data_IF_545614192662
#
_entry.id   IF_545614192662
#
_cell.length_a   1.000
_cell.length_b   1.000
_cell.length_c   1.000
_cell.angle_alpha   90.00
_cell.angle_beta   90.00
_cell.angle_gamma   90.00
#
_symmetry.space_group_name_H-M   'P 1'
#
loop_
_entity.id
_entity.type
_entity.pdbx_description
1 polymer ?
#
# COMPACT_ATOMS: atom_id res chain seq x y z
N UNK A 1 58.45 -31.00 0.09
CA UNK A 1 57.24 -31.74 1.15
C UNK A 1 55.95 -30.99 1.01
N UNK A 2 56.02 -30.66 2.20
CA UNK A 2 54.90 -29.29 2.96
C UNK A 2 54.03 -28.03 2.11
N UNK A 3 55.24 -27.69 0.95
CA UNK A 3 54.72 -26.17 0.04
C UNK A 3 53.91 -26.32 -0.74
N UNK A 4 53.81 -28.05 -1.59
CA UNK A 4 52.89 -28.69 -2.59
C UNK A 4 51.85 -29.02 -1.95
N UNK A 5 51.66 -29.03 -0.76
CA UNK A 5 50.32 -29.42 -0.22
C UNK A 5 49.37 -28.62 0.37
N UNK A 6 49.98 -27.23 0.66
CA UNK A 6 49.47 -25.76 0.89
C UNK A 6 49.00 -25.24 -0.52
N UNK A 7 49.34 -25.43 -1.34
CA UNK A 7 49.28 -25.33 -2.90
C UNK A 7 48.07 -25.84 -3.44
N UNK A 8 47.70 -27.00 -3.06
CA UNK A 8 46.32 -27.61 -3.07
C UNK A 8 45.43 -28.01 -2.67
N UNK A 9 45.37 -27.27 -0.85
CA UNK A 9 44.71 -26.83 0.00
C UNK A 9 44.17 -25.33 -0.23
N UNK A 10 44.68 -24.71 -0.67
CA UNK A 10 44.08 -23.52 -1.62
C UNK A 10 43.60 -23.32 -2.96
N UNK A 11 43.53 -24.53 -3.71
CA UNK A 11 43.23 -24.86 -4.84
C UNK A 11 41.67 -25.28 -4.78
N UNK A 12 41.59 -26.18 -3.76
CA UNK A 12 40.74 -26.49 -3.39
C UNK A 12 39.22 -25.54 -2.62
N UNK A 13 40.26 -24.89 -1.90
CA UNK A 13 38.93 -23.77 -1.50
C UNK A 13 38.73 -22.48 -2.77
N UNK A 14 39.19 -22.59 -3.33
CA UNK A 14 39.19 -21.69 -5.03
C UNK A 14 37.95 -22.40 -5.40
N UNK A 15 37.44 -23.72 -5.32
CA UNK A 15 36.83 -24.31 -6.07
C UNK A 15 35.18 -24.29 -6.31
N UNK A 16 34.76 -23.63 -3.99
CA UNK A 16 33.45 -23.79 -3.64
C UNK A 16 32.33 -22.67 -3.86
N UNK A 17 33.47 -21.62 -4.69
CA UNK A 17 32.66 -20.03 -4.57
C UNK A 17 31.99 -19.68 -5.81
N UNK A 18 31.81 -20.29 -6.74
CA UNK A 18 30.79 -20.44 -7.81
C UNK A 18 29.70 -20.75 -6.95
N UNK A 19 28.74 -19.89 -6.08
CA UNK A 19 27.38 -19.75 -6.35
C UNK A 19 27.04 -18.62 -7.18
N UNK A 20 26.70 -19.72 -8.30
CA UNK A 20 25.76 -18.77 -9.19
C UNK A 20 24.96 -18.10 -9.18
N UNK A 21 24.84 -17.24 -8.66
CA UNK A 21 23.61 -16.44 -7.81
C UNK A 21 22.42 -16.46 -9.06
N UNK A 22 21.50 -17.37 -8.11
CA UNK A 22 19.97 -17.31 -8.84
C UNK A 22 20.19 -16.13 -9.51
N UNK A 23 19.86 -15.69 -10.67
CA UNK A 23 18.66 -14.71 -11.29
C UNK A 23 18.04 -14.15 -10.47
N UNK A 24 18.34 -13.05 -10.14
CA UNK A 24 16.95 -12.29 -9.23
C UNK A 24 15.89 -12.87 -9.81
N UNK A 25 14.84 -13.31 -9.26
CA UNK A 25 13.36 -13.06 -9.75
C UNK A 25 13.01 -11.96 -10.10
N UNK A 26 12.93 -12.02 -11.47
CA UNK A 26 11.62 -10.86 -11.82
C UNK A 26 10.48 -10.39 -11.08
N UNK A 27 10.00 -11.80 -10.56
CA UNK A 27 8.45 -11.64 -9.10
C UNK A 27 9.16 -11.36 -8.27
N UNK A 28 9.05 -9.84 -7.45
CA UNK A 28 9.68 -9.26 -6.31
C UNK A 28 8.12 -9.65 -5.11
N UNK A 29 8.24 -10.25 -4.22
CA UNK A 29 7.24 -10.25 -3.39
C UNK A 29 6.95 -9.07 -2.71
N UNK A 30 5.57 -8.64 -2.32
CA UNK A 30 4.84 -7.63 -1.95
C UNK A 30 3.87 -7.78 -0.57
N UNK A 31 3.14 -8.55 -0.87
CA UNK A 31 2.23 -9.13 0.49
C UNK A 31 1.51 -10.68 -0.17
N UNK A 32 1.06 -11.24 1.24
CA UNK A 32 0.43 -12.42 1.43
C UNK A 32 -0.40 -12.23 2.40
N UNK A 33 -1.58 -13.17 2.22
CA UNK A 33 -2.64 -13.50 3.05
C UNK A 33 -2.68 -15.29 3.14
N UNK A 34 -3.33 -15.76 4.03
CA UNK A 34 -3.89 -17.20 4.26
C UNK A 34 -4.36 -17.87 3.11
N UNK A 35 -4.92 -16.93 1.87
CA UNK A 35 -5.49 -17.23 0.13
C UNK A 35 -4.40 -16.90 -0.28
N UNK A 36 -3.56 -15.91 -0.61
CA UNK A 36 -3.06 -15.53 -1.91
C UNK A 36 -1.58 -14.85 -1.25
N UNK A 37 -0.92 -15.42 -2.09
CA UNK A 37 0.76 -14.63 -2.20
C UNK A 37 0.55 -13.64 -3.43
N UNK A 38 1.16 -12.49 -3.38
CA UNK A 38 1.22 -11.45 -4.12
C UNK A 38 2.77 -10.73 -4.91
N UNK A 39 2.69 -10.53 -5.79
CA UNK A 39 4.08 -10.07 -6.71
C UNK A 39 4.40 -9.15 -7.49
N UNK A 40 5.20 -8.15 -7.51
CA UNK A 40 5.18 -7.52 -8.81
C UNK A 40 6.38 -7.42 -9.47
N UNK A 41 6.53 -7.30 -11.17
CA UNK A 41 7.42 -7.66 -12.11
C UNK A 41 8.23 -6.60 -12.50
N UNK A 42 9.55 -7.03 -11.87
CA UNK A 42 10.53 -5.94 -12.04
C UNK A 42 10.98 -5.68 -13.65
N UNK A 43 10.61 -6.46 -14.58
CA UNK A 43 10.66 -6.69 -16.10
C UNK A 43 10.11 -5.63 -16.39
N UNK A 44 8.82 -5.47 -15.85
CA UNK A 44 7.44 -4.47 -16.80
C UNK A 44 7.23 -3.46 -15.79
N UNK A 45 7.97 -2.96 -14.74
CA UNK A 45 8.24 -1.62 -13.93
C UNK A 45 8.70 -0.58 -14.91
N UNK A 46 7.77 0.08 -14.88
CA UNK A 46 8.34 1.41 -16.02
C UNK A 46 7.99 2.54 -14.21
N UNK A 47 8.92 3.13 -14.16
CA UNK A 47 8.45 4.44 -13.13
C UNK A 47 9.11 5.89 -13.85
N UNK A 48 8.06 6.65 -13.70
CA UNK A 48 8.16 8.42 -14.30
C UNK A 48 8.64 8.76 -12.77
N UNK A 49 9.62 9.43 -12.46
CA UNK A 49 10.27 9.95 -11.51
C UNK A 49 9.33 11.17 -11.23
N UNK A 50 8.94 12.04 -12.57
CA UNK A 50 8.46 13.59 -12.31
C UNK A 50 7.11 13.76 -11.69
N UNK A 51 6.64 12.59 -11.82
CA UNK A 51 4.95 11.94 -11.68
C UNK A 51 5.10 11.28 -10.33
N UNK A 52 6.08 10.77 -10.24
CA UNK A 52 6.66 9.64 -8.98
C UNK A 52 5.19 8.64 -8.87
N UNK A 53 5.41 8.27 -10.08
CA UNK A 53 4.19 6.81 -10.71
C UNK A 53 4.87 5.69 -11.35
N UNK A 54 4.66 4.86 -11.07
CA UNK A 54 4.45 2.88 -11.58
C UNK A 54 3.96 2.77 -12.23
N UNK A 55 3.89 2.04 -12.86
CA UNK A 55 3.50 1.16 -14.20
C UNK A 55 3.95 -0.03 -14.12
N UNK A 56 3.05 -1.09 -13.59
CA UNK A 56 3.75 -2.15 -12.86
C UNK A 56 2.57 -3.87 -13.30
N UNK A 57 2.91 -4.88 -13.77
CA UNK A 57 2.37 -5.87 -14.01
C UNK A 57 2.81 -6.68 -12.08
N UNK A 58 1.52 -7.03 -11.82
CA UNK A 58 1.58 -7.93 -10.85
C UNK A 58 0.87 -9.43 -10.96
N UNK A 59 1.29 -10.51 -9.97
CA UNK A 59 0.35 -11.70 -10.50
C UNK A 59 0.06 -12.43 -8.70
N UNK A 60 -1.13 -12.65 -8.70
CA UNK A 60 -1.85 -13.49 -7.59
C UNK A 60 -1.70 -14.89 -7.80
N UNK A 61 -0.75 -15.70 -6.86
CA UNK A 61 -0.50 -17.23 -6.52
C UNK A 61 -1.40 -17.52 -5.28
N UNK A 62 -2.26 -18.54 -5.61
CA UNK A 62 -3.33 -19.49 -4.40
C UNK A 62 -2.53 -20.13 -3.62
N UNK A 63 -2.80 -20.69 -2.53
CA UNK A 63 -2.05 -21.76 -1.67
C UNK A 63 -1.21 -22.70 -1.84
N UNK A 64 -1.79 -23.14 -3.50
CA UNK A 64 -1.00 -24.30 -3.67
C UNK A 64 0.36 -23.52 -4.99
N UNK A 65 0.56 -21.98 -4.87
CA UNK A 65 1.35 -21.63 -5.86
C UNK A 65 0.88 -21.81 -7.21
N UNK A 66 -0.40 -21.54 -7.53
CA UNK A 66 -0.79 -21.73 -8.98
C UNK A 66 -1.22 -20.36 -9.20
N UNK A 67 -0.82 -20.27 -10.32
CA UNK A 67 -1.07 -18.63 -10.59
C UNK A 67 -2.86 -18.59 -11.31
N UNK A 68 -3.17 -17.82 -10.25
CA UNK A 68 -4.85 -17.28 -10.69
C UNK A 68 -5.09 -16.41 -10.81
N UNK A 69 -4.32 -15.14 -11.20
CA UNK A 69 -4.87 -13.77 -11.74
C UNK A 69 -3.66 -12.96 -11.77
N UNK A 70 -3.32 -11.74 -12.82
CA UNK A 70 -2.12 -11.17 -12.95
C UNK A 70 -3.50 -9.68 -12.88
N UNK A 71 -2.44 -8.25 -12.61
CA UNK A 71 -2.93 -6.85 -12.57
C UNK A 71 -2.23 -6.00 -13.46
N UNK A 72 -2.41 -5.45 -14.00
CA UNK A 72 -1.97 -4.24 -14.68
C UNK A 72 -1.63 -3.08 -13.64
N UNK A 73 -1.43 -2.42 -13.13
CA UNK A 73 -1.71 -1.81 -12.25
C UNK A 73 -0.63 0.16 -12.81
N UNK A 74 -1.08 1.47 -12.26
CA UNK A 74 -0.66 2.21 -12.15
C UNK A 74 -0.94 2.71 -10.64
N UNK A 75 0.23 2.80 -9.68
CA UNK A 75 0.35 3.29 -8.41
C UNK A 75 1.12 5.04 -9.03
N UNK A 76 0.46 5.89 -8.02
CA UNK A 76 0.51 7.54 -7.77
C UNK A 76 1.58 7.49 -6.11
N UNK A 77 2.76 7.49 -5.61
CA UNK A 77 3.43 7.62 -4.95
C UNK A 77 2.81 8.67 -4.02
N UNK A 78 2.82 9.81 -4.55
CA UNK A 78 2.85 11.63 -3.93
C UNK A 78 1.07 11.12 -3.78
N UNK A 79 0.36 10.96 -4.61
CA UNK A 79 -1.04 11.11 -4.47
C UNK A 79 -1.40 10.40 -3.46
N UNK A 80 -0.80 9.57 -3.17
CA UNK A 80 -1.74 7.82 -2.53
C UNK A 80 -2.27 7.39 -3.22
N UNK A 81 -2.82 6.80 -4.57
CA UNK A 81 -3.56 6.64 -5.22
C UNK A 81 -2.97 5.32 -6.56
N UNK A 82 -3.73 4.72 -6.58
CA UNK A 82 -3.61 3.30 -7.66
C UNK A 82 -4.98 3.32 -8.71
N UNK A 83 -4.73 2.72 -9.71
CA UNK A 83 -5.47 2.22 -10.51
C UNK A 83 -5.05 0.99 -11.20
N UNK A 84 -6.25 0.31 -11.81
CA UNK A 84 -6.33 -1.47 -12.26
C UNK A 84 -6.09 -0.88 -13.42
N UNK A 85 -5.62 -0.97 -14.79
CA UNK A 85 -5.93 -1.14 -16.23
C UNK A 85 -6.19 -2.23 -16.76
N UNK A 86 -5.88 -3.36 -16.65
CA UNK A 86 -6.43 -4.35 -16.51
C UNK A 86 -6.43 -5.52 -15.90
N UNK A 87 -7.12 -6.76 -16.32
CA UNK A 87 -7.24 -8.09 -15.50
C UNK A 87 -6.55 -9.47 -16.17
N UNK A 88 -6.29 -10.07 -15.59
CA UNK A 88 -6.10 -11.54 -16.31
C UNK A 88 -6.69 -12.66 -15.07
N UNK A 89 -7.18 -13.48 -15.54
CA UNK A 89 -7.38 -14.47 -14.73
C UNK A 89 -7.22 -15.74 -15.14
N UNK A 90 -6.81 -17.02 -14.52
CA UNK A 90 -6.46 -17.97 -14.55
C UNK A 90 -7.62 -19.12 -14.89
N UNK A 91 -8.12 -19.83 -15.72
CA UNK A 91 -8.84 -20.92 -15.17
C UNK A 91 -8.47 -22.09 -15.69
N UNK A 92 -7.70 -23.40 -14.74
CA UNK A 92 -7.30 -24.64 -15.54
C UNK A 92 -6.03 -24.04 -15.92
N UNK A 93 -5.47 -23.03 -15.48
CA UNK A 93 -4.05 -22.18 -16.86
C UNK A 93 -4.38 -21.91 -17.58
N UNK A 94 -5.70 -21.84 -18.38
CA UNK A 94 -6.01 -20.61 -19.29
C UNK A 94 -6.07 -19.04 -19.31
N UNK A 95 -5.46 -18.06 -19.61
CA UNK A 95 -5.44 -17.17 -19.28
C UNK A 95 -6.87 -16.78 -19.65
N UNK A 96 -7.66 -15.32 -19.42
CA UNK A 96 -8.84 -14.27 -19.57
C UNK A 96 -8.42 -13.07 -19.58
N UNK A 97 -8.58 -12.40 -20.46
CA UNK A 97 -8.04 -10.98 -20.04
C UNK A 97 -9.14 -9.88 -20.19
N UNK A 98 -9.43 -9.12 -19.50
CA UNK A 98 -10.46 -8.10 -18.82
C UNK A 98 -9.68 -6.35 -19.25
N UNK A 99 -10.00 -6.07 -20.30
CA UNK A 99 -9.73 -4.59 -20.23
C UNK A 99 -10.69 -4.09 -19.67
N UNK A 100 -10.04 -2.85 -18.39
CA UNK A 100 -11.50 -1.80 -17.85
C UNK A 100 -11.70 -0.98 -18.86
N UNK A 101 -13.03 -0.60 -18.86
CA UNK A 101 -13.52 -0.10 -19.70
C UNK A 101 -13.21 1.67 -19.61
N UNK A 102 -12.98 1.57 -18.16
CA UNK A 102 -12.77 3.56 -17.51
C UNK A 102 -12.24 3.32 -16.40
N UNK A 103 -10.52 3.38 -16.79
CA UNK A 103 -9.85 3.47 -15.70
C UNK A 103 -10.17 4.35 -14.12
N UNK A 104 -10.57 3.73 -13.22
CA UNK A 104 -10.94 4.40 -11.86
C UNK A 104 -9.59 4.55 -11.30
N UNK A 105 -9.10 5.98 -10.83
CA UNK A 105 -8.25 6.04 -9.84
C UNK A 105 -8.87 6.04 -8.60
N UNK A 106 -8.38 5.02 -7.74
CA UNK A 106 -8.93 4.90 -5.58
C UNK A 106 -7.31 5.48 -5.08
N UNK A 107 -8.18 5.83 -3.91
CA UNK A 107 -7.07 6.15 -2.72
C UNK A 107 -6.89 4.65 -1.97
N UNK A 108 -5.33 4.50 -1.85
CA UNK A 108 -5.04 3.52 -1.22
C UNK A 108 -5.22 3.81 0.22
N UNK A 109 -5.66 2.95 0.82
CA UNK A 109 -5.40 2.80 2.43
C UNK A 109 -4.24 2.58 2.74
N UNK A 110 -4.14 2.99 3.98
CA UNK A 110 -2.97 2.40 4.73
C UNK A 110 -3.15 1.23 4.79
N UNK A 111 -2.06 0.17 5.33
CA UNK A 111 -1.88 -0.97 5.42
C UNK A 111 -2.96 -2.29 4.54
N UNK A 112 -2.61 -2.00 3.08
CA UNK A 112 -3.79 -2.43 2.32
C UNK A 112 -2.54 -3.03 1.39
N UNK A 113 -3.33 -3.94 0.28
CA UNK A 113 -2.10 -4.49 -0.31
C UNK A 113 -1.70 -3.96 -1.67
N UNK A 114 -2.34 -2.49 -1.81
CA UNK A 114 -1.59 -1.46 -2.78
C UNK A 114 -1.08 -0.17 -1.99
N UNK A 115 -0.72 -0.26 -1.07
CA UNK A 115 -0.09 0.27 -0.30
C UNK A 115 1.49 -0.63 -0.08
N UNK A 116 1.25 -1.92 0.00
CA UNK A 116 2.49 -2.90 0.48
C UNK A 116 3.05 -3.00 -1.40
N UNK A 117 2.36 -2.59 -2.40
CA UNK A 117 3.09 -3.15 -3.39
C UNK A 117 3.53 -2.19 -3.38
N UNK A 118 3.26 -0.04 -3.29
CA UNK A 118 3.89 0.56 -3.68
C UNK A 118 5.03 1.01 -2.51
N UNK A 119 5.14 0.37 -1.62
CA UNK A 119 6.24 0.13 -0.48
C UNK A 119 7.59 -0.63 -1.15
N UNK A 120 6.81 -2.00 -1.53
CA UNK A 120 7.43 -2.79 -2.48
C UNK A 120 8.77 -1.98 -3.28
N UNK A 121 7.96 -1.51 -4.39
CA UNK A 121 8.42 -0.64 -5.77
C UNK A 121 10.08 0.75 -5.15
N UNK A 122 9.12 1.31 -4.15
CA UNK A 122 9.41 2.27 -3.19
C UNK A 122 11.11 2.31 -2.92
N UNK A 123 10.96 0.82 -2.23
CA UNK A 123 12.29 0.00 -1.33
C UNK A 123 13.30 -0.71 -2.52
N UNK A 124 12.38 -1.10 -3.77
CA UNK A 124 13.41 -1.46 -4.79
C UNK A 124 14.18 -0.28 -5.83
N UNK A 125 13.36 0.68 -6.05
CA UNK A 125 13.92 1.99 -6.44
C UNK A 125 14.42 2.43 -5.74
N UNK A 126 15.07 2.65 -4.17
CA UNK A 126 15.09 3.31 -3.66
C UNK A 126 14.88 5.07 -3.45
N UNK A 127 13.57 5.44 -3.76
CA UNK A 127 12.47 6.06 -3.35
C UNK A 127 11.68 6.36 -2.71
N UNK A 128 11.46 7.81 -1.76
CA UNK A 128 10.53 7.73 -0.72
C UNK A 128 9.10 6.92 -0.63
N UNK A 129 8.51 6.08 -0.04
CA UNK A 129 7.06 5.50 0.05
C UNK A 129 6.05 6.21 -0.42
N UNK A 130 5.29 5.60 -0.42
CA UNK A 130 3.88 6.55 -0.56
C UNK A 130 2.97 7.03 0.50
N UNK A 131 3.21 6.32 2.04
CA UNK A 131 3.26 6.68 3.20
C UNK A 131 4.46 6.55 4.02
N UNK A 132 5.03 7.15 4.51
CA UNK A 132 5.80 7.07 5.95
C UNK A 132 5.87 5.71 6.87
N UNK A 133 4.65 5.71 7.36
CA UNK A 133 4.53 4.50 7.94
C UNK A 133 4.95 4.53 9.40
N UNK A 134 5.28 3.64 10.35
CA UNK A 134 5.93 3.45 11.71
C UNK A 134 5.06 2.68 12.44
N UNK A 135 5.52 2.72 13.55
CA UNK A 135 4.88 2.15 15.16
C UNK A 135 3.53 2.75 15.56
N UNK A 136 3.97 4.10 15.24
CA UNK A 136 2.74 4.94 15.77
C UNK A 136 1.86 5.30 14.62
N UNK A 137 1.55 4.97 13.75
CA UNK A 137 0.97 5.36 12.57
C UNK A 137 -0.40 5.51 13.29
N UNK A 138 -0.80 4.96 13.71
CA UNK A 138 -2.40 4.82 13.84
C UNK A 138 -2.46 5.28 15.79
N UNK A 139 -2.68 6.52 15.59
CA UNK A 139 -3.49 7.32 16.92
C UNK A 139 -4.83 6.78 17.43
N UNK A 140 -4.82 6.08 18.51
CA UNK A 140 -6.56 6.08 18.82
C UNK A 140 -6.90 7.08 19.12
N UNK A 141 -8.32 7.52 18.48
CA UNK A 141 -8.90 8.50 18.60
C UNK A 141 -10.49 8.87 20.08
N UNK A 142 -10.91 7.27 19.97
CA UNK A 142 -11.76 6.90 20.82
C UNK A 142 -12.42 5.21 20.85
N UNK A 143 -13.62 5.21 21.51
CA UNK A 143 -13.75 3.79 21.38
C UNK A 143 -15.53 4.08 21.94
N UNK A 144 -16.60 2.63 21.33
CA UNK A 144 -17.97 2.72 21.64
C UNK A 144 -17.32 1.39 22.13
N UNK A 145 -18.52 1.25 22.89
CA UNK A 145 -19.25 -0.47 23.40
C UNK A 145 -18.88 -1.53 22.59
N UNK A 146 -18.21 -0.82 21.12
CA UNK A 146 -18.64 -2.18 19.59
C UNK A 146 -17.59 -1.76 19.30
N UNK A 147 -16.73 -0.53 19.37
CA UNK A 147 -15.30 -0.79 17.98
C UNK A 147 -14.41 0.55 19.19
N UNK A 148 -12.95 0.28 18.80
CA UNK A 148 -12.04 1.46 18.86
C UNK A 148 -11.74 2.13 17.75
N UNK A 149 -12.02 3.34 17.77
CA UNK A 149 -11.66 4.18 16.68
C UNK A 149 -10.11 5.11 16.70
N UNK A 150 -9.20 5.10 15.55
CA UNK A 150 -7.88 5.20 15.12
C UNK A 150 -7.90 5.61 14.08
N UNK A 151 -6.98 7.05 13.78
CA UNK A 151 -6.56 8.11 12.97
C UNK A 151 -5.24 7.52 12.61
N UNK A 152 -5.11 7.50 11.61
CA UNK A 152 -3.50 7.30 10.60
C UNK A 152 -3.35 8.95 10.50
N UNK A 153 -1.86 9.16 11.31
CA UNK A 153 -1.28 10.25 11.61
C UNK A 153 0.12 11.02 10.61
N UNK A 154 0.23 10.16 9.70
CA UNK A 154 0.83 9.88 8.35
C UNK A 154 0.36 9.76 6.50
N UNK A 155 -1.07 9.75 7.29
CA UNK A 155 -1.88 10.10 5.86
C UNK A 155 -2.47 11.03 5.56
N UNK A 156 -2.46 12.11 6.42
CA UNK A 156 -3.29 13.68 5.68
C UNK A 156 -3.14 13.80 4.76
N UNK A 157 -3.53 14.75 4.08
CA UNK A 157 -4.03 15.06 2.51
C UNK A 157 -4.64 16.52 2.73
N UNK A 158 -4.29 17.64 2.40
CA UNK A 158 -5.30 19.28 1.70
C UNK A 158 -5.59 18.77 0.69
N UNK A 159 -6.99 19.29 0.44
CA UNK A 159 -7.65 19.80 -1.08
C UNK A 159 -8.09 20.61 -1.07
N UNK A 160 -7.26 21.64 -1.78
CA UNK A 160 -7.23 22.99 -1.95
C UNK A 160 -8.56 23.58 -2.28
N UNK A 161 -8.85 23.22 -3.63
CA UNK A 161 -9.67 22.99 -4.26
C UNK A 161 -11.31 22.25 -3.95
N UNK A 162 -11.09 22.18 -3.36
CA UNK A 162 -12.41 21.74 -2.24
C UNK A 162 -12.91 22.21 -1.22
N UNK A 163 -11.58 23.16 -0.67
CA UNK A 163 -11.44 23.19 1.37
C UNK A 163 -11.88 21.55 1.98
N UNK A 164 -11.06 20.76 1.51
CA UNK A 164 -11.16 19.30 2.25
C UNK A 164 -9.67 18.55 2.44
N UNK A 165 -9.35 18.28 4.22
CA UNK A 165 -8.76 17.85 4.67
C UNK A 165 -8.70 16.43 5.22
N UNK A 166 -8.61 15.45 4.08
CA UNK A 166 -8.80 13.64 4.18
C UNK A 166 -8.13 13.15 5.23
N UNK A 167 -8.72 12.56 5.60
CA UNK A 167 -7.95 11.53 6.60
C UNK A 167 -7.94 10.21 6.80
N UNK A 168 -7.18 9.02 6.94
CA UNK A 168 -7.75 7.58 7.31
C UNK A 168 -8.25 7.28 8.46
N UNK A 169 -9.60 6.94 8.76
CA UNK A 169 -9.74 6.05 10.10
C UNK A 169 -10.18 4.62 9.76
N UNK A 170 -9.31 3.69 10.91
CA UNK A 170 -9.45 2.47 10.97
C UNK A 170 -10.26 2.03 12.39
N UNK A 171 -11.54 1.09 11.88
CA UNK A 171 -12.49 0.95 13.08
C UNK A 171 -12.10 -0.42 13.42
N UNK A 172 -11.86 -0.78 14.70
CA UNK A 172 -11.60 -1.96 15.09
C UNK A 172 -12.72 -2.62 15.91
N UNK A 173 -13.66 -3.73 15.65
CA UNK A 173 -14.38 -4.31 16.31
C UNK A 173 -14.33 -5.10 17.68
N UNK A 174 -15.00 -5.10 18.62
CA UNK A 174 -14.82 -6.39 19.32
C UNK A 174 -14.10 -7.90 18.60
N UNK A 175 -14.97 -8.46 18.02
CA UNK A 175 -14.29 -9.84 16.69
C UNK A 175 -13.20 -9.92 16.21
N UNK A 176 -12.14 -8.46 16.25
CA UNK A 176 -11.43 -8.47 15.84
C UNK A 176 -11.28 -8.03 14.25
N UNK A 177 -12.28 -8.16 13.82
CA UNK A 177 -12.85 -7.32 12.12
C UNK A 177 -12.60 -5.41 12.37
N UNK A 178 -11.78 -5.68 11.27
CA UNK A 178 -11.35 -4.42 11.09
C UNK A 178 -11.33 -3.64 10.04
N UNK A 179 -12.11 -2.38 9.53
CA UNK A 179 -11.99 -1.59 8.46
C UNK A 179 -11.46 -0.37 8.34
N UNK A 180 -11.25 0.00 6.53
CA UNK A 180 -10.73 1.46 7.13
C UNK A 180 -11.55 2.13 6.24
N UNK A 181 -11.77 3.53 6.45
CA UNK A 181 -12.94 4.58 5.96
C UNK A 181 -12.18 5.67 5.94
N UNK A 182 -11.92 6.42 4.62
CA UNK A 182 -11.64 7.78 4.28
C UNK A 182 -12.42 9.25 4.59
N UNK A 183 -12.47 9.88 5.76
CA UNK A 183 -12.99 10.63 5.97
C UNK A 183 -12.17 12.12 5.53
N UNK A 184 -13.07 12.91 5.10
CA UNK A 184 -13.07 14.57 5.04
C UNK A 184 -13.62 15.65 5.42
N UNK A 185 -13.34 16.50 5.59
CA UNK A 185 -13.48 17.79 7.23
C UNK A 185 -12.75 18.37 6.11
N UNK A 186 -13.85 19.33 6.06
CA UNK A 186 -13.71 20.91 5.60
C UNK A 186 -14.30 22.11 7.18
N UNK A 187 -12.74 22.81 7.55
CA UNK A 187 -12.94 23.11 8.77
C UNK A 187 -13.88 24.49 8.21
N UNK A 188 -13.78 25.88 7.46
CA UNK A 188 -14.55 26.66 7.43
C UNK A 188 -15.83 26.70 7.55
N UNK A 189 -15.98 25.05 7.18
CA UNK A 189 -17.90 25.44 7.50
C UNK A 189 -18.25 24.04 8.30
N UNK A 190 -17.65 23.82 9.00
CA UNK A 190 -17.84 22.84 10.38
C UNK A 190 -18.58 21.31 9.43
N UNK A 191 -18.04 21.14 8.18
CA UNK A 191 -18.20 20.17 7.98
C UNK A 191 -17.97 18.65 7.62
N UNK A 192 -17.96 17.35 7.64
CA UNK A 192 -17.52 16.12 7.67
C UNK A 192 -18.17 15.22 6.66
N UNK A 193 -17.48 14.40 5.64
CA UNK A 193 -17.96 13.41 5.25
C UNK A 193 -17.34 12.38 4.66
N UNK A 194 -17.89 11.13 4.11
CA UNK A 194 -17.20 10.00 3.51
C UNK A 194 -17.07 9.96 2.20
N UNK A 195 -16.20 9.21 1.87
CA UNK A 195 -16.56 9.05 0.26
C UNK A 195 -17.75 9.06 -0.68
N UNK A 196 -18.70 8.52 0.30
CA UNK A 196 -19.94 8.42 -0.47
C UNK A 196 -21.43 8.47 0.55
N UNK A 197 -20.78 9.89 1.12
CA UNK A 197 -21.59 10.51 2.10
C UNK A 197 -21.54 11.67 2.08
N UNK A 198 -22.99 12.56 2.27
CA UNK A 198 -23.06 13.79 1.96
C UNK A 198 -22.37 14.40 3.22
N UNK A 199 -21.61 15.68 2.94
CA UNK A 199 -21.36 16.69 3.69
C UNK A 199 -22.40 17.16 4.72
N UNK A 200 -22.39 16.91 6.18
CA UNK A 200 -22.92 17.02 7.30
C UNK A 200 -21.79 18.18 8.69
N UNK A 201 -22.85 18.48 9.63
CA UNK A 201 -22.13 18.63 10.23
C UNK A 201 -21.56 17.37 11.31
N UNK A 202 -20.48 17.48 12.14
CA UNK A 202 -20.50 16.85 13.28
C UNK A 202 -21.39 17.06 14.45
N UNK A 203 -21.97 15.71 14.68
CA UNK A 203 -22.84 16.00 15.66
C UNK A 203 -22.33 15.58 16.69
N UNK A 204 -22.15 16.21 18.15
CA UNK A 204 -21.62 16.50 19.75
C UNK A 204 -21.99 14.59 20.26
N UNK A 205 -20.43 14.63 20.73
CA UNK A 205 -20.09 13.02 21.43
C UNK A 205 -19.84 12.33 20.32
N UNK A 206 -20.33 12.06 19.14
CA UNK A 206 -20.14 11.17 18.23
C UNK A 206 -18.63 11.07 17.59
N UNK A 207 -18.87 9.76 17.01
CA UNK A 207 -18.22 9.36 15.88
C UNK A 207 -17.26 10.84 14.84
N UNK A 208 -18.11 11.16 14.25
CA UNK A 208 -17.86 12.32 13.40
C UNK A 208 -16.53 13.67 13.98
N UNK A 209 -17.43 14.03 15.70
CA UNK A 209 -16.97 15.03 16.22
C UNK A 209 -15.78 14.74 16.32
N UNK A 210 -15.42 13.47 16.97
CA UNK A 210 -14.42 12.62 17.36
C UNK A 210 -12.77 12.61 16.13
N UNK A 211 -13.49 12.12 15.11
CA UNK A 211 -12.46 12.41 13.78
C UNK A 211 -12.78 13.34 13.53
N UNK A 212 -13.46 15.03 13.05
CA UNK A 212 -13.13 16.42 12.94
C UNK A 212 -12.36 16.73 13.68
N UNK A 213 -12.44 16.39 15.17
CA UNK A 213 -11.44 17.14 16.03
C UNK A 213 -10.06 16.69 15.90
N UNK A 214 -9.64 15.64 15.74
CA UNK A 214 -8.70 14.69 15.46
C UNK A 214 -7.92 15.39 13.88
N UNK A 215 -8.59 15.31 13.39
CA UNK A 215 -8.35 15.59 12.04
C UNK A 215 -8.09 17.50 11.72
N UNK A 216 -8.19 17.82 12.92
CA UNK A 216 -8.50 19.23 12.80
C UNK A 216 -6.87 19.55 13.59
N UNK A 217 -6.53 18.54 14.43
CA UNK A 217 -5.39 18.96 15.47
C UNK A 217 -3.84 18.20 14.36
N UNK A 218 -4.54 16.79 13.43
CA UNK A 218 -3.31 16.76 12.73
C UNK A 218 -3.35 17.76 12.01
N UNK A 219 -4.18 18.44 11.00
CA UNK A 219 -3.90 19.31 9.87
C UNK A 219 -2.65 20.34 10.90
N UNK A 220 -3.37 20.49 11.94
CA UNK A 220 -2.42 21.92 12.55
C UNK A 220 -0.79 21.60 12.77
N UNK A 221 -0.70 20.70 13.07
CA UNK A 221 0.73 19.83 13.45
C UNK A 221 1.86 19.95 11.58
N UNK A 222 1.42 20.40 10.52
CA UNK A 222 1.86 20.42 9.55
C UNK A 222 2.19 19.33 9.04
N UNK A 223 1.68 18.03 9.25
CA UNK A 223 1.95 16.44 8.89
C UNK A 223 0.81 16.77 7.64
N UNK A 224 1.09 16.79 6.63
CA UNK A 224 0.46 16.53 5.57
C UNK A 224 1.33 16.11 4.09
N UNK A 225 0.48 15.11 3.25
CA UNK A 225 1.69 14.55 2.54
C UNK A 225 1.56 15.30 1.32
#
# INVERSE_FOLDING_TARGET
MVKRFIAFCLLLLLSCTVVQAEPESRWKWYYSSDRVGMYFDTQTLHYDASKRAADVWTKNLNVNGEKIGEVHKFLFLEEGAAANVQYVYYRNGYPSVHNVKKVYIQQVAPDSPNEALANGIANYLNVKPMYPGGENRWKWIGATDTYSLYLATDCGKYYPEKDWYAVWIKRVYLSGYAYKDRYYCRFSKNQIATRYGRARNPIPESDDEKIYNAAKELQATGKSI
#
